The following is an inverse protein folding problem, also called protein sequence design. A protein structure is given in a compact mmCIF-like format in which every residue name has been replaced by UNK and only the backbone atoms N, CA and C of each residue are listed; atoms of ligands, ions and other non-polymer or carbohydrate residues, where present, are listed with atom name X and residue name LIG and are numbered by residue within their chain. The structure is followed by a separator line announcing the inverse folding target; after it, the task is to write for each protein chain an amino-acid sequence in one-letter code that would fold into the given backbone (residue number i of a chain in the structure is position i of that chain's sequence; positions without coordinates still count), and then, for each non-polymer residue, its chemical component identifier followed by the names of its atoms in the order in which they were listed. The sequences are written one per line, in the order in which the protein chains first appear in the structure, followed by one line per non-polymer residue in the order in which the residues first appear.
data_IF_995488566128
#
_entry.id   IF_995488566128
#
_cell.length_a   1.000
_cell.length_b   1.000
_cell.length_c   1.000
_cell.angle_alpha   90.00
_cell.angle_beta   90.00
_cell.angle_gamma   90.00
#
_symmetry.space_group_name_H-M   'P 1'
#
loop_
_entity.id
_entity.type
_entity.pdbx_description
1 polymer ?
#
# COMPACT_ATOMS: atom_id res chain seq x y z
N UNK A 1 7.95 3.50 -0.12
CA UNK A 1 6.97 4.43 -1.04
C UNK A 1 5.13 3.86 -0.56
N UNK A 2 4.62 3.01 -0.67
CA UNK A 2 2.99 3.40 -0.73
C UNK A 2 3.09 3.02 0.75
N UNK A 3 3.80 2.78 1.76
CA UNK A 3 3.60 3.12 2.83
C UNK A 3 3.57 4.35 3.47
N UNK A 4 4.67 5.02 2.74
CA UNK A 4 4.96 6.04 3.14
C UNK A 4 3.77 7.52 2.86
N UNK A 5 3.25 7.24 1.93
CA UNK A 5 2.58 7.74 0.68
C UNK A 5 0.88 7.72 2.11
N UNK A 6 0.75 6.33 2.00
CA UNK A 6 -0.64 6.05 3.18
C UNK A 6 -0.57 6.92 4.33
N UNK A 7 0.70 7.00 5.39
CA UNK A 7 0.93 7.40 6.28
C UNK A 7 0.61 9.13 6.34
N UNK A 8 1.65 9.80 4.80
CA UNK A 8 1.04 11.20 4.68
C UNK A 8 0.03 11.48 4.38
N UNK A 9 -0.98 10.67 3.31
CA UNK A 9 -2.56 10.91 3.32
C UNK A 9 -3.32 11.08 4.59
N UNK A 10 -3.05 10.17 5.49
CA UNK A 10 -3.71 10.27 7.03
C UNK A 10 -3.36 11.81 7.58
N UNK A 11 -2.53 11.83 7.72
CA UNK A 11 -1.89 13.54 7.81
C UNK A 11 -2.52 14.29 7.79
N UNK A 12 -2.74 14.31 6.18
CA UNK A 12 -3.42 15.69 5.17
C UNK A 12 -4.87 15.60 5.87
N UNK A 13 -5.73 14.22 5.50
CA UNK A 13 -6.71 13.57 6.55
C UNK A 13 -7.07 14.41 7.75
N UNK A 14 -6.24 14.18 8.34
CA UNK A 14 -6.81 14.57 10.03
C UNK A 14 -5.93 16.26 10.47
N UNK A 15 -5.45 16.95 9.65
CA UNK A 15 -5.13 18.09 9.21
C UNK A 15 -6.43 19.19 9.35
N UNK A 16 -5.96 20.30 10.77
CA UNK A 16 -7.23 20.93 11.28
C UNK A 16 -7.79 21.93 9.77
N UNK A 17 -6.69 22.02 8.88
CA UNK A 17 -7.16 22.87 7.61
C UNK A 17 -8.16 21.73 6.56
N UNK A 18 -8.14 21.02 6.46
CA UNK A 18 -8.72 19.73 6.06
C UNK A 18 -10.40 20.07 5.97
N UNK A 19 -10.79 20.74 4.92
CA UNK A 19 -11.93 21.51 4.51
C UNK A 19 -13.32 20.78 4.18
N UNK A 20 -12.89 19.79 3.17
CA UNK A 20 -13.46 18.84 2.73
C UNK A 20 -14.64 18.08 3.31
N UNK A 21 -14.56 18.18 4.52
CA UNK A 21 -15.69 17.61 5.20
C UNK A 21 -15.55 15.56 5.55
N UNK A 22 -15.98 15.24 6.39
CA UNK A 22 -15.94 13.89 6.80
C UNK A 22 -16.12 12.59 5.77
N UNK A 23 -17.20 12.65 5.22
CA UNK A 23 -17.40 11.80 3.97
C UNK A 23 -16.22 11.98 2.80
N UNK A 24 -15.76 13.19 2.32
CA UNK A 24 -14.30 13.20 1.26
C UNK A 24 -13.50 12.75 1.98
N UNK A 25 -13.00 12.73 3.48
CA UNK A 25 -12.11 12.07 4.29
C UNK A 25 -12.04 10.57 4.44
N UNK A 26 -13.57 9.92 4.59
CA UNK A 26 -13.36 8.77 4.74
C UNK A 26 -13.01 7.94 3.09
N UNK A 27 -13.98 8.74 2.32
CA UNK A 27 -13.58 8.45 0.28
C UNK A 27 -12.13 7.88 0.34
N UNK A 28 -11.70 9.07 0.50
CA UNK A 28 -9.73 9.10 0.35
C UNK A 28 -9.31 8.06 1.21
N UNK A 29 -9.77 8.49 2.70
CA UNK A 29 -8.76 6.64 3.67
C UNK A 29 -9.34 5.33 2.99
N UNK A 30 -10.62 5.39 1.81
CA UNK A 30 -10.89 3.87 1.40
C UNK A 30 -9.94 4.00 0.06
N UNK A 31 -9.73 4.65 -0.61
CA UNK A 31 -8.54 4.70 -1.67
C UNK A 31 -7.39 4.43 -1.37
N UNK A 32 -6.49 4.66 -0.32
CA UNK A 32 -5.68 4.92 0.39
C UNK A 32 -5.29 3.08 0.69
N UNK A 33 -6.19 2.58 1.26
CA UNK A 33 -6.39 1.20 1.84
C UNK A 33 -6.59 0.51 0.09
N UNK A 34 -7.12 1.18 -0.88
CA UNK A 34 -7.49 -0.25 -2.23
C UNK A 34 -5.99 -0.38 -2.87
N UNK A 35 -5.03 0.87 -2.49
CA UNK A 35 -3.87 1.12 -3.00
C UNK A 35 -2.71 -0.06 -2.53
N UNK A 36 -2.79 0.28 -1.35
CA UNK A 36 -1.93 -0.86 -0.22
C UNK A 36 -2.19 -2.10 -0.59
N UNK A 37 -3.47 -2.39 -0.97
CA UNK A 37 -3.86 -4.17 -1.01
C UNK A 37 -3.47 -4.12 -2.77
N UNK A 38 -3.48 -3.93 -3.29
CA UNK A 38 -3.16 -3.41 -4.95
C UNK A 38 -1.42 -4.09 -4.72
N UNK A 39 -1.08 -2.78 -3.81
CA UNK A 39 0.76 -3.29 -3.86
C UNK A 39 1.05 -4.34 -3.05
N UNK A 40 0.37 -4.88 -1.95
CA UNK A 40 0.76 -6.01 -1.14
C UNK A 40 0.28 -7.18 -2.49
N UNK A 41 -0.86 -7.15 -3.30
CA UNK A 41 -0.86 -8.11 -4.70
C UNK A 41 0.10 -8.20 -5.76
N UNK A 42 0.65 -7.04 -5.80
CA UNK A 42 1.88 -6.86 -6.94
C UNK A 42 3.17 -7.52 -6.35
N UNK A 43 3.16 -7.19 -4.62
CA UNK A 43 4.24 -7.90 -3.82
C UNK A 43 4.64 -9.81 -4.09
N UNK A 44 3.35 -9.97 -3.46
CA UNK A 44 3.12 -11.50 -3.73
C UNK A 44 3.21 -12.07 -5.40
N UNK A 45 2.72 -11.16 -6.11
CA UNK A 45 2.61 -11.44 -7.89
C UNK A 45 4.22 -11.67 -8.28
N UNK A 46 5.01 -10.65 -8.03
CA UNK A 46 6.14 -10.35 -8.12
C UNK A 46 7.05 -11.93 -7.66
N UNK A 47 6.89 -11.87 -6.48
CA UNK A 47 7.58 -13.33 -6.04
C UNK A 47 7.19 -14.26 -6.48
N UNK A 48 5.94 -14.46 -7.06
CA UNK A 48 5.78 -16.49 -7.60
C UNK A 48 5.99 -16.11 -9.24
N UNK A 49 6.49 -14.87 -9.51
CA UNK A 49 7.12 -14.72 -10.89
C UNK A 49 8.50 -14.91 -10.79
N UNK A 50 9.34 -14.61 -9.72
CA UNK A 50 10.86 -15.05 -9.12
C UNK A 50 11.13 -16.50 -9.01
N UNK A 51 10.33 -17.18 -8.10
CA UNK A 51 10.21 -18.39 -7.89
C UNK A 51 10.10 -19.52 -9.27
N UNK A 52 8.39 -18.99 -10.03
CA UNK A 52 8.60 -19.88 -11.15
C UNK A 52 9.74 -19.63 -12.24
N UNK A 53 10.76 -18.51 -12.29
CA UNK A 53 11.64 -18.20 -13.34
C UNK A 53 13.46 -18.66 -12.82
N UNK A 54 13.27 -18.54 -11.36
CA UNK A 54 14.77 -19.56 -11.22
C UNK A 54 14.41 -20.38 -9.97
N UNK A 55 13.54 -20.77 -9.36
CA UNK A 55 13.59 -21.74 -8.56
C UNK A 55 13.89 -21.18 -7.31
N UNK A 56 13.79 -20.43 -6.83
CA UNK A 56 14.26 -19.32 -5.38
C UNK A 56 12.94 -18.44 -5.33
N UNK A 57 12.79 -18.16 -3.98
CA UNK A 57 12.20 -17.57 -3.25
C UNK A 57 12.68 -15.96 -3.58
N UNK A 58 12.17 -14.83 -3.52
CA UNK A 58 13.13 -13.43 -3.58
C UNK A 58 13.25 -13.32 -2.07
N UNK A 59 14.82 -12.61 -2.09
CA UNK A 59 14.74 -12.11 -0.23
C UNK A 59 15.26 -10.75 -0.08
N UNK A 60 15.16 -10.45 1.20
CA UNK A 60 15.30 -8.97 1.27
C UNK A 60 13.62 -8.07 2.28
N UNK A 61 14.16 -7.53 2.80
CA UNK A 61 12.91 -6.13 3.37
C UNK A 61 11.80 -6.33 2.79
N UNK A 62 11.28 -5.99 1.67
CA UNK A 62 10.05 -6.00 0.59
C UNK A 62 9.81 -6.92 0.39
N UNK A 63 10.20 -8.30 0.89
CA UNK A 63 9.93 -9.61 0.56
C UNK A 63 9.30 -10.74 1.74
N UNK A 64 7.95 -10.64 2.18
CA UNK A 64 7.52 -11.03 3.25
C UNK A 64 6.90 -12.65 3.16
N UNK A 65 8.33 -13.46 3.83
CA UNK A 65 7.91 -14.70 3.41
C UNK A 65 6.47 -15.27 3.69
N UNK A 66 5.69 -15.56 2.63
CA UNK A 66 4.26 -16.02 2.74
C UNK A 66 4.00 -17.54 3.09
#
# INVERSE_FOLDING_TARGET
EVDELRSHQFRILLDDAWGHGVEAAVDCALLGRYYERIADHAVLMGSRVIYIVTGLHPEGEHWTIA
#
